data_IF_976589916250
#
_entry.id   IF_976589916250
#
_cell.length_a   1.000
_cell.length_b   1.000
_cell.length_c   1.000
_cell.angle_alpha   90.00
_cell.angle_beta   90.00
_cell.angle_gamma   90.00
#
_symmetry.space_group_name_H-M   'P 1'
#
loop_
_entity.id
_entity.type
_entity.pdbx_description
1 polymer ?
#
# COMPACT_ATOMS: atom_id res chain seq x y z
N UNK A 1 -1.23 -8.11 -4.55
CA UNK A 1 -0.54 -6.91 -4.62
C UNK A 1 -0.70 -6.68 -6.41
N UNK A 2 -1.72 -7.51 -6.93
CA UNK A 2 -1.81 -6.98 -8.45
C UNK A 2 -2.96 -5.90 -8.45
N UNK A 3 -4.11 -5.65 -7.30
CA UNK A 3 -4.90 -4.36 -7.06
C UNK A 3 -4.09 -3.21 -7.15
N UNK A 4 -3.12 -2.82 -6.42
CA UNK A 4 -2.31 -2.35 -6.24
C UNK A 4 -1.12 -1.93 -7.76
N UNK A 5 -1.30 -3.03 -8.24
CA UNK A 5 -0.07 -2.75 -9.74
C UNK A 5 -1.03 -1.64 -10.54
N UNK A 6 -2.56 -2.02 -10.64
CA UNK A 6 -3.18 -1.36 -11.53
C UNK A 6 -3.53 -0.03 -11.04
N UNK A 7 -4.11 0.19 -9.89
CA UNK A 7 -3.60 1.24 -8.94
C UNK A 7 -2.51 2.38 -9.62
N UNK A 8 -1.20 1.63 -8.91
CA UNK A 8 -0.33 2.45 -10.08
C UNK A 8 -0.07 2.50 -11.15
N UNK A 9 -0.42 1.81 -12.01
CA UNK A 9 -0.37 2.10 -13.54
C UNK A 9 -1.52 2.66 -14.45
N UNK A 10 -2.76 3.24 -13.28
CA UNK A 10 -3.92 4.56 -13.48
C UNK A 10 -3.05 5.71 -14.79
N UNK A 11 -3.60 6.23 -15.13
CA UNK A 11 -2.93 7.72 -15.82
C UNK A 11 -3.45 8.27 -14.76
N UNK A 12 -4.41 8.56 -13.78
CA UNK A 12 -3.97 9.64 -12.29
C UNK A 12 -3.28 9.02 -11.75
N UNK A 13 -2.53 9.65 -11.02
CA UNK A 13 -1.36 8.81 -10.32
C UNK A 13 -1.75 9.49 -8.63
N UNK A 14 -1.70 10.57 -8.38
CA UNK A 14 -1.81 10.90 -7.13
C UNK A 14 -3.41 10.44 -6.27
N UNK A 15 -3.13 9.26 -6.13
CA UNK A 15 -4.29 8.39 -5.44
C UNK A 15 -4.36 8.86 -4.05
N UNK A 16 -5.23 8.84 -3.64
CA UNK A 16 -4.86 8.50 -2.02
C UNK A 16 -5.25 7.04 -1.66
N UNK A 17 -4.52 6.21 -1.33
CA UNK A 17 -5.28 4.81 -1.19
C UNK A 17 -5.09 4.55 0.32
N UNK A 18 -6.36 3.99 0.94
CA UNK A 18 -6.90 3.51 2.05
C UNK A 18 -7.36 2.08 2.22
N UNK A 19 -6.25 1.39 2.63
CA UNK A 19 -5.97 -0.58 3.38
C UNK A 19 -6.83 -0.57 4.40
N UNK A 20 -7.85 -1.34 4.78
CA UNK A 20 -8.33 -1.51 6.23
C UNK A 20 -7.45 -2.76 6.50
N UNK A 21 -8.24 -3.55 7.75
CA UNK A 21 -7.67 -4.58 8.30
C UNK A 21 -6.03 -4.64 8.03
N UNK A 22 -5.41 -3.41 8.69
CA UNK A 22 -3.58 -3.73 8.55
C UNK A 22 -3.47 -4.71 9.17
N UNK A 23 -3.69 -5.14 10.56
CA UNK A 23 -3.68 -6.58 11.38
C UNK A 23 -3.42 -7.45 10.54
N UNK A 24 -3.67 -8.24 9.03
CA UNK A 24 -3.99 -8.62 8.46
C UNK A 24 -2.75 -9.09 7.57
N UNK A 25 -1.68 -8.43 7.47
CA UNK A 25 -0.38 -8.11 6.68
C UNK A 25 0.80 -8.31 7.52
N UNK A 26 0.85 -9.96 8.20
CA UNK A 26 1.39 -10.98 8.85
C UNK A 26 2.35 -11.93 7.82
N UNK A 27 2.24 -11.74 6.48
CA UNK A 27 2.62 -12.74 5.63
C UNK A 27 1.85 -13.89 5.60
N UNK A 28 0.58 -14.35 6.22
CA UNK A 28 -0.16 -15.61 5.73
C UNK A 28 -1.70 -15.02 5.54
N UNK A 29 -1.76 -16.13 4.59
CA UNK A 29 -3.18 -16.77 4.06
C UNK A 29 -3.63 -16.25 3.13
N UNK A 30 -2.16 -15.39 2.38
CA UNK A 30 -2.11 -15.09 1.17
C UNK A 30 -1.80 -13.21 1.56
N UNK A 31 -1.84 -12.90 2.58
CA UNK A 31 -1.52 -11.19 2.94
C UNK A 31 0.24 -11.20 2.83
N UNK A 32 0.61 -10.11 2.48
CA UNK A 32 2.03 -9.95 2.36
C UNK A 32 2.09 -9.50 3.92
N UNK A 33 3.63 -9.04 4.40
CA UNK A 33 3.77 -8.64 5.61
C UNK A 33 3.43 -6.96 5.37
N UNK A 34 3.77 -6.53 6.36
CA UNK A 34 3.88 -4.53 6.50
C UNK A 34 5.02 -4.21 5.67
N UNK A 35 6.18 -4.80 5.74
CA UNK A 35 7.18 -4.77 4.92
C UNK A 35 7.37 -4.91 3.81
N UNK A 36 6.72 -6.15 3.60
CA UNK A 36 6.67 -6.52 2.16
C UNK A 36 5.86 -5.62 1.23
N UNK A 37 4.42 -5.31 1.66
CA UNK A 37 3.66 -4.02 1.24
C UNK A 37 4.50 -3.08 1.31
N UNK A 38 5.05 -2.50 2.23
CA UNK A 38 5.83 -1.08 2.14
C UNK A 38 6.97 -1.16 1.01
N UNK A 39 7.87 -2.11 1.22
CA UNK A 39 9.24 -2.09 -0.06
C UNK A 39 8.15 -2.27 -1.55
N UNK A 40 7.13 -3.04 -1.87
CA UNK A 40 6.34 -3.14 -2.87
C UNK A 40 5.57 -1.21 -3.18
N UNK A 41 5.18 -0.82 -2.03
CA UNK A 41 4.89 0.48 -2.31
C UNK A 41 5.72 1.19 -2.76
N UNK A 42 7.16 1.38 -2.24
CA UNK A 42 7.90 2.60 -2.05
C UNK A 42 8.86 2.38 -3.63
N UNK A 43 9.03 0.58 -4.50
CA UNK A 43 8.89 0.77 -5.37
C UNK A 43 8.53 1.28 -6.75
N UNK A 44 7.41 1.25 -6.48
CA UNK A 44 6.31 1.14 -7.70
C UNK A 44 6.30 2.97 -7.68
N UNK A 45 5.62 3.59 -6.31
CA UNK A 45 5.33 4.75 -5.75
C UNK A 45 6.65 5.61 -5.38
N UNK A 46 7.72 6.62 -5.38
CA UNK A 46 8.76 6.00 -4.80
C UNK A 46 8.61 7.35 -3.63
N UNK A 47 7.75 8.39 -3.94
CA UNK A 47 7.97 9.61 -3.27
C UNK A 47 5.91 9.46 -2.57
N UNK A 48 5.71 8.29 -2.01
CA UNK A 48 4.38 8.20 -1.00
C UNK A 48 4.83 8.16 -0.16
N UNK A 49 3.87 8.63 1.16
CA UNK A 49 3.76 8.42 2.16
C UNK A 49 3.80 7.04 2.42
N UNK A 50 3.68 5.90 3.38
CA UNK A 50 3.34 4.61 4.26
C UNK A 50 2.48 5.03 5.37
N UNK A 51 1.31 5.05 5.42
CA UNK A 51 1.05 5.46 7.55
C UNK A 51 0.28 4.44 7.63
N UNK A 52 0.87 3.41 8.80
CA UNK A 52 -0.37 2.85 9.54
C UNK A 52 -0.69 3.80 11.01
N UNK A 53 -1.91 3.62 10.85
CA UNK A 53 -2.80 4.70 11.88
C UNK A 53 -4.25 3.68 11.70
N UNK A 54 -4.90 3.92 12.76
CA UNK A 54 -6.05 3.50 13.41
C UNK A 54 -6.92 2.70 12.56
N UNK A 55 -6.06 1.22 12.08
CA UNK A 55 -5.85 -0.27 11.49
C UNK A 55 -5.82 0.36 10.09
N UNK A 56 -5.74 1.41 9.95
CA UNK A 56 -5.73 1.35 8.22
C UNK A 56 -4.00 2.08 7.78
N UNK A 57 -3.52 1.34 6.70
CA UNK A 57 -2.77 1.40 5.97
C UNK A 57 -2.89 2.43 4.94
N UNK A 58 -1.91 3.79 5.03
CA UNK A 58 -2.63 5.08 4.09
C UNK A 58 -1.61 5.44 3.29
N UNK A 59 -1.63 5.27 1.95
CA UNK A 59 -0.46 5.68 1.23
C UNK A 59 -1.38 6.83 -0.44
N UNK A 60 -0.19 7.96 0.10
CA UNK A 60 -0.43 9.31 -0.61
C UNK A 60 0.88 9.61 -1.02
N UNK A 61 0.82 10.60 -1.78
CA UNK A 61 2.46 11.52 -2.68
C UNK A 61 2.02 12.25 -1.30
N UNK A 62 3.30 12.97 -1.03
CA UNK A 62 3.76 14.08 0.34
C UNK A 62 3.46 15.37 -0.39
#
# INVERSE_FOLDING_TARGET
MKELEWIFAHPVKDHVILIDDAREFLGKDGYPTLEELRAFVHRNHPRSAFILKDDIIRIHGE
#
